data_IF_690572008090
#
_entry.id   IF_690572008090
#
_cell.length_a   1.000
_cell.length_b   1.000
_cell.length_c   1.000
_cell.angle_alpha   90.00
_cell.angle_beta   90.00
_cell.angle_gamma   90.00
#
_symmetry.space_group_name_H-M   'P 1'
#
loop_
_entity.id
_entity.type
_entity.pdbx_description
1 polymer ?
#
# COMPACT_ATOMS: atom_id res chain seq x y z
N UNK A 1 0.75 33.97 -0.06
CA UNK A 1 0.00 33.14 -1.33
C UNK A 1 1.23 31.52 -2.09
N UNK A 2 1.24 30.15 -1.21
CA UNK A 2 0.97 29.15 -1.39
C UNK A 2 0.28 29.35 -3.04
N UNK A 3 0.02 28.42 -3.57
CA UNK A 3 -1.08 28.42 -4.62
C UNK A 3 -2.31 27.16 -4.60
N UNK A 4 -1.92 26.63 -3.70
CA UNK A 4 -3.50 25.79 -2.55
C UNK A 4 -3.09 25.94 -0.82
N UNK A 5 -2.45 26.53 -0.45
CA UNK A 5 -2.59 27.30 0.87
C UNK A 5 -1.71 28.55 1.23
N UNK A 6 -2.01 29.40 0.96
CA UNK A 6 -1.25 30.50 0.64
C UNK A 6 -0.41 31.32 1.82
N UNK A 7 -0.41 30.53 2.82
CA UNK A 7 -0.14 31.90 3.72
C UNK A 7 -0.01 30.85 5.29
N UNK A 8 1.21 31.01 5.45
CA UNK A 8 1.29 30.12 7.09
C UNK A 8 0.51 30.67 7.97
N UNK A 9 -0.27 29.60 8.32
CA UNK A 9 -1.44 29.58 8.73
C UNK A 9 -1.14 29.72 10.31
N UNK A 10 -1.54 30.97 10.73
CA UNK A 10 -1.20 31.60 12.15
C UNK A 10 -2.85 31.94 13.03
N UNK A 11 -3.63 31.59 12.32
CA UNK A 11 -5.25 31.56 12.94
C UNK A 11 -6.03 30.16 13.24
N UNK A 12 -4.94 29.23 14.11
CA UNK A 12 -6.08 28.18 15.15
C UNK A 12 -6.04 27.90 16.26
N UNK A 13 -5.75 28.85 17.83
CA UNK A 13 -5.18 29.13 18.86
C UNK A 13 -6.08 28.02 19.45
N UNK A 14 -7.21 27.77 18.73
CA UNK A 14 -7.76 26.77 19.87
C UNK A 14 -8.47 25.26 19.51
N UNK A 15 -6.94 24.88 18.52
CA UNK A 15 -6.89 23.39 17.83
C UNK A 15 -6.00 22.77 18.47
N UNK A 16 -5.78 22.47 19.64
CA UNK A 16 -4.41 21.65 19.38
C UNK A 16 -4.37 20.10 18.79
N UNK A 17 -5.20 19.99 17.81
CA UNK A 17 -5.54 18.55 17.64
C UNK A 17 -5.36 18.93 15.60
N UNK A 18 -4.74 17.17 15.42
CA UNK A 18 -4.44 16.96 14.12
C UNK A 18 -5.48 17.30 13.38
N UNK A 19 -5.47 18.38 11.80
CA UNK A 19 -6.74 18.58 10.76
C UNK A 19 -6.35 17.40 10.04
N UNK A 20 -7.58 16.05 10.56
CA UNK A 20 -7.90 15.44 9.33
C UNK A 20 -8.39 15.82 8.04
N UNK A 21 -8.28 16.80 7.74
CA UNK A 21 -9.07 17.73 6.73
C UNK A 21 -7.94 18.40 5.33
N UNK A 22 -6.41 18.13 6.26
CA UNK A 22 -5.34 18.61 5.53
C UNK A 22 -5.33 16.96 4.84
N UNK A 23 -4.91 17.55 3.67
CA UNK A 23 -4.77 16.06 2.94
C UNK A 23 -3.35 16.12 3.12
N UNK A 24 -2.70 14.97 3.74
CA UNK A 24 -1.28 14.35 4.30
C UNK A 24 -0.88 13.94 2.70
N UNK A 25 -0.12 14.32 2.62
CA UNK A 25 0.87 14.48 1.21
C UNK A 25 1.53 13.04 0.97
N UNK A 26 0.68 11.85 1.10
CA UNK A 26 0.81 10.46 0.82
C UNK A 26 0.78 10.37 -0.25
N UNK A 27 2.01 9.91 -0.78
CA UNK A 27 2.00 9.35 -1.98
C UNK A 27 1.11 8.42 -2.47
N UNK A 28 0.31 7.95 -3.80
CA UNK A 28 -0.79 7.05 -3.98
C UNK A 28 -0.12 6.12 -4.27
N UNK A 29 -0.85 5.21 -3.06
CA UNK A 29 -0.24 3.59 -2.70
C UNK A 29 0.18 3.04 -3.40
N UNK A 30 -0.50 3.21 -5.11
CA UNK A 30 0.18 2.34 -6.01
C UNK A 30 1.63 2.89 -6.12
N UNK A 31 1.75 4.16 -6.00
CA UNK A 31 2.84 4.67 -6.98
C UNK A 31 4.33 4.34 -5.41
N UNK A 32 3.66 4.40 -4.62
CA UNK A 32 4.75 3.85 -3.53
C UNK A 32 5.49 2.62 -3.47
N UNK A 33 4.03 2.04 -3.95
CA UNK A 33 4.38 -0.06 -3.57
C UNK A 33 5.33 -0.02 -5.08
N UNK A 34 5.16 0.26 -6.17
CA UNK A 34 5.94 0.23 -7.56
C UNK A 34 7.09 0.72 -7.29
N UNK A 35 7.56 2.11 -6.53
CA UNK A 35 8.49 2.39 -6.36
C UNK A 35 9.73 1.34 -5.52
N UNK A 36 8.61 0.61 -4.52
CA UNK A 36 9.93 -0.07 -3.61
C UNK A 36 9.97 -1.41 -4.52
N UNK A 37 8.62 -2.06 -5.12
CA UNK A 37 8.97 -3.19 -5.93
C UNK A 37 10.11 -3.28 -6.90
N UNK A 38 9.96 -2.29 -7.98
CA UNK A 38 11.43 -1.98 -8.67
C UNK A 38 12.19 -1.92 -7.99
N UNK A 39 12.55 -2.05 -6.52
CA UNK A 39 14.05 -1.63 -5.93
C UNK A 39 14.93 -3.61 -5.63
N UNK A 40 14.00 -4.28 -5.86
CA UNK A 40 14.24 -5.71 -5.41
C UNK A 40 13.37 -6.33 -6.52
N UNK A 41 12.72 -6.61 -6.78
CA UNK A 41 12.13 -7.51 -8.19
C UNK A 41 12.22 -6.80 -9.66
N UNK A 42 13.36 -6.66 -10.18
CA UNK A 42 13.58 -6.23 -11.85
C UNK A 42 12.65 -6.90 -13.18
N UNK A 43 12.12 -7.82 -12.23
CA UNK A 43 11.49 -8.93 -13.34
C UNK A 43 10.48 -9.39 -12.54
N UNK A 44 9.00 -10.08 -13.64
CA UNK A 44 7.84 -10.60 -13.27
C UNK A 44 8.18 -12.04 -12.62
N UNK A 45 9.50 -12.66 -13.09
CA UNK A 45 10.24 -13.97 -12.83
C UNK A 45 11.16 -13.68 -11.42
N UNK A 46 11.65 -12.93 -11.02
CA UNK A 46 11.52 -12.31 -9.56
C UNK A 46 11.05 -12.59 -8.81
N UNK A 47 9.42 -12.44 -8.86
CA UNK A 47 8.64 -12.20 -8.19
C UNK A 47 8.04 -14.00 -8.14
N UNK A 48 7.67 -14.81 -8.84
CA UNK A 48 7.48 -15.58 -9.53
C UNK A 48 8.69 -16.57 -8.98
N UNK A 49 9.80 -16.24 -8.68
CA UNK A 49 10.71 -17.55 -7.91
C UNK A 49 11.27 -17.20 -6.47
N UNK A 50 10.42 -16.31 -6.16
CA UNK A 50 10.97 -15.97 -4.85
C UNK A 50 9.75 -17.17 -3.70
N UNK A 51 10.17 -17.80 -3.19
CA UNK A 51 9.51 -19.15 -2.30
C UNK A 51 9.06 -18.41 -1.25
N UNK A 52 9.81 -17.70 -0.45
CA UNK A 52 8.88 -16.83 0.88
C UNK A 52 7.70 -16.16 0.45
N UNK A 53 7.79 -15.40 -0.53
CA UNK A 53 6.47 -14.50 -1.35
C UNK A 53 5.52 -15.23 -1.77
N UNK A 54 5.84 -16.56 -2.42
CA UNK A 54 4.86 -17.58 -2.83
C UNK A 54 4.22 -17.95 -1.74
N UNK A 55 4.90 -18.40 -0.58
CA UNK A 55 4.65 -18.93 0.65
C UNK A 55 3.53 -18.15 1.68
N UNK A 56 4.18 -16.85 1.41
CA UNK A 56 3.23 -15.73 2.72
C UNK A 56 1.84 -15.71 1.67
N UNK A 57 1.80 -15.35 0.13
CA UNK A 57 0.86 -15.47 -0.09
C UNK A 57 -0.56 -16.29 -0.60
N UNK A 58 -0.26 -17.64 -0.47
CA UNK A 58 -0.98 -18.85 0.16
C UNK A 58 -0.88 -19.39 1.21
N UNK A 59 -0.54 -18.47 2.49
CA UNK A 59 -0.60 -18.54 4.34
C UNK A 59 -2.29 -17.44 4.08
N UNK A 60 -1.92 -16.54 3.18
CA UNK A 60 -3.12 -15.29 3.35
C UNK A 60 -4.32 -16.08 2.87
N UNK A 61 -4.42 -16.54 1.45
CA UNK A 61 -5.10 -17.70 1.14
C UNK A 61 -6.02 -18.44 1.57
N UNK A 62 -4.71 -19.35 2.44
CA UNK A 62 -5.31 -20.48 3.02
C UNK A 62 -5.90 -20.28 4.46
N UNK A 63 -4.82 -19.66 5.09
CA UNK A 63 -5.76 -18.67 6.82
C UNK A 63 -5.99 -17.58 6.84
N UNK A 64 -6.26 -16.40 6.42
CA UNK A 64 -6.54 -15.01 5.52
C UNK A 64 -8.32 -15.32 5.17
N UNK A 65 -8.56 -16.04 3.92
CA UNK A 65 -9.44 -16.31 3.32
C UNK A 65 -10.13 -18.00 3.52
N UNK A 66 -9.91 -18.94 4.13
CA UNK A 66 -10.12 -20.11 4.95
C UNK A 66 -9.80 -21.32 3.47
N UNK A 67 -9.26 -20.10 2.78
CA UNK A 67 -9.21 -21.32 1.18
C UNK A 67 -10.64 -21.45 0.13
N UNK A 68 -10.84 -20.25 0.71
CA UNK A 68 -12.47 -20.22 -0.21
C UNK A 68 -11.80 -19.63 -1.62
N UNK A 69 -11.67 -20.16 -3.11
CA UNK A 69 -11.84 -20.52 -3.87
C UNK A 69 -12.93 -18.66 -4.56
N UNK A 70 -13.86 -19.07 -4.23
CA UNK A 70 -14.72 -17.90 -4.12
C UNK A 70 -14.14 -16.59 -3.89
N UNK A 71 -13.01 -16.67 -2.96
CA UNK A 71 -13.21 -14.99 -2.66
C UNK A 71 -12.13 -14.75 -3.96
N UNK A 72 -11.49 -15.28 -5.11
CA UNK A 72 -10.42 -14.14 -5.94
C UNK A 72 -9.66 -14.85 -6.01
N UNK A 73 -8.92 -15.46 -4.88
CA UNK A 73 -7.45 -16.27 -4.78
C UNK A 73 -7.81 -17.39 -5.67
N UNK A 74 -6.57 -17.04 -6.40
CA UNK A 74 -6.23 -18.78 -7.31
C UNK A 74 -5.71 -19.56 -6.77
N UNK A 75 -6.88 -20.71 -6.52
CA UNK A 75 -6.98 -21.65 -5.88
C UNK A 75 -5.74 -22.91 -5.89
N UNK A 76 -4.37 -22.83 -5.83
CA UNK A 76 -3.57 -24.15 -5.84
C UNK A 76 -3.45 -24.94 -7.71
N UNK A 77 -2.37 -24.49 -7.76
CA UNK A 77 -1.63 -25.13 -9.07
C UNK A 77 0.02 -24.78 -8.78
N UNK A 78 0.61 -25.75 -8.14
CA UNK A 78 2.31 -25.64 -8.12
C UNK A 78 2.86 -24.38 -9.54
#
# INVERSE_FOLDING_TARGET
>A
VCPQCPQVCHRCPQCPQVCHRCPVPLLPVPRFVTGVLSLYYPSDAAVQEDPELQAWVGEIFTRGFLGRRSSGGHGGHL
#
